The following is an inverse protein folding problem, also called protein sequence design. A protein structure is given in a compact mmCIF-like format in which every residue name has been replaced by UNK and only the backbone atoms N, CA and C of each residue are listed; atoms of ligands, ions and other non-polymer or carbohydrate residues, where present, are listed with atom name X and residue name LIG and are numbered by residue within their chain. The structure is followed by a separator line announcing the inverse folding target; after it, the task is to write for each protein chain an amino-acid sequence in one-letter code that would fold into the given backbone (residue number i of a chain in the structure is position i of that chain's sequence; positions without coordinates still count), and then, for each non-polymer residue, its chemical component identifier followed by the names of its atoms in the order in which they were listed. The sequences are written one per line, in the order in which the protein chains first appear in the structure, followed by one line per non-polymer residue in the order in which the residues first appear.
data_IF_031475419313
#
_entry.id   IF_031475419313
#
_cell.length_a   1.000
_cell.length_b   1.000
_cell.length_c   1.000
_cell.angle_alpha   90.00
_cell.angle_beta   90.00
_cell.angle_gamma   90.00
#
_symmetry.space_group_name_H-M   'P 1'
#
loop_
_entity.id
_entity.type
_entity.pdbx_description
1 polymer ?
#
# COMPACT_ATOMS: atom_id res chain seq x y z
N UNK A 1 16.07 0.93 4.22
CA UNK A 1 17.07 1.22 2.95
C UNK A 1 17.62 -0.36 3.01
N UNK A 2 16.80 -0.47 1.10
CA UNK A 2 16.87 0.71 0.32
C UNK A 2 15.65 -0.04 -0.59
N UNK A 3 15.60 1.48 -1.26
CA UNK A 3 14.79 1.64 -2.58
C UNK A 3 15.56 1.03 -3.97
N UNK A 4 14.51 0.09 -4.61
CA UNK A 4 15.11 0.45 -6.27
C UNK A 4 13.57 -0.21 -7.24
N UNK A 5 12.82 0.93 -7.75
CA UNK A 5 12.04 0.81 -8.60
C UNK A 5 12.50 1.19 -9.65
N UNK A 6 13.10 0.09 -10.69
CA UNK A 6 13.61 0.23 -12.22
C UNK A 6 12.15 0.85 -12.92
N UNK A 7 11.95 2.31 -13.15
CA UNK A 7 10.88 2.94 -14.19
C UNK A 7 11.40 3.28 -15.40
N UNK A 8 11.98 2.58 -16.32
CA UNK A 8 12.23 2.99 -17.65
C UNK A 8 10.97 2.78 -19.10
N UNK A 9 10.71 3.63 -19.03
CA UNK A 9 9.76 4.60 -19.48
C UNK A 9 10.42 5.20 -20.82
N UNK A 10 10.84 4.74 -21.84
CA UNK A 10 11.69 4.80 -23.07
C UNK A 10 11.16 5.88 -23.97
N UNK A 11 10.48 7.22 -23.85
CA UNK A 11 9.87 8.00 -24.46
C UNK A 11 10.69 9.37 -25.26
N UNK A 12 11.31 8.93 -26.13
CA UNK A 12 12.12 9.92 -27.17
C UNK A 12 12.76 9.78 -28.11
N UNK A 13 12.61 9.93 -29.25
CA UNK A 13 11.89 11.08 -30.62
C UNK A 13 13.34 11.20 -31.52
N UNK A 14 12.27 11.18 -32.31
CA UNK A 14 13.40 11.88 -33.85
C UNK A 14 12.10 12.76 -34.60
N UNK A 15 12.02 13.68 -34.31
CA UNK A 15 11.28 14.55 -35.25
C UNK A 15 12.19 14.80 -36.67
N UNK A 16 11.91 13.83 -37.27
CA UNK A 16 12.64 14.83 -39.31
C UNK A 16 11.99 15.61 -39.64
N UNK A 17 11.72 16.59 -39.63
CA UNK A 17 11.23 17.54 -40.68
C UNK A 17 12.29 17.42 -41.90
N UNK A 18 11.45 17.83 -42.50
CA UNK A 18 12.39 18.01 -44.30
C UNK A 18 11.54 18.69 -44.97
N UNK A 19 11.35 19.90 -44.55
CA UNK A 19 10.60 21.54 -45.51
C UNK A 19 11.37 20.99 -46.49
N UNK A 20 11.27 21.32 -47.34
CA UNK A 20 11.45 22.07 -49.21
C UNK A 20 10.39 21.73 -50.18
N UNK A 21 9.85 22.04 -51.29
CA UNK A 21 9.56 23.51 -51.54
C UNK A 21 8.90 24.19 -52.33
N UNK A 22 7.65 24.57 -52.27
CA UNK A 22 7.02 25.39 -53.44
C UNK A 22 8.00 26.03 -54.54
N UNK A 23 7.23 25.43 -55.64
CA UNK A 23 7.82 25.88 -56.96
C UNK A 23 6.36 26.27 -58.14
N UNK A 24 6.26 27.49 -58.02
CA UNK A 24 5.01 28.26 -58.89
C UNK A 24 5.16 28.14 -59.99
N UNK A 25 4.89 27.88 -61.12
CA UNK A 25 4.14 28.82 -61.95
C UNK A 25 5.21 29.56 -63.20
N UNK A 26 5.14 28.68 -64.36
CA UNK A 26 5.52 29.75 -65.68
C UNK A 26 4.74 29.32 -66.57
N UNK A 27 3.64 30.29 -67.43
CA UNK A 27 4.56 31.27 -68.27
C UNK A 27 5.06 30.63 -69.20
N UNK A 28 4.07 30.32 -70.66
CA UNK A 28 3.77 31.15 -71.22
C UNK A 28 4.64 31.69 -72.49
N UNK A 29 4.90 31.16 -73.41
CA UNK A 29 5.58 31.24 -74.79
C UNK A 29 4.93 31.77 -76.02
N UNK A 30 4.51 32.22 -76.28
CA UNK A 30 4.18 33.34 -77.78
C UNK A 30 4.88 33.07 -78.31
N UNK A 31 5.69 32.33 -79.22
CA UNK A 31 6.42 33.20 -80.37
C UNK A 31 5.76 33.09 -81.59
N UNK A 32 4.90 34.44 -81.73
CA UNK A 32 5.15 35.06 -83.16
C UNK A 32 6.07 35.16 -83.62
N UNK A 33 6.96 34.81 -85.13
CA UNK A 33 7.23 35.10 -85.70
C UNK A 33 7.12 35.48 -87.19
N UNK A 34 6.10 36.37 -87.25
CA UNK A 34 6.39 37.21 -88.71
C UNK A 34 8.10 37.95 -88.33
N UNK A 35 8.43 37.57 -89.30
CA UNK A 35 8.69 38.93 -90.38
C UNK A 35 9.56 38.46 -91.21
N UNK A 36 9.76 38.63 -92.77
CA UNK A 36 10.91 38.83 -93.44
C UNK A 36 10.59 38.71 -94.75
N UNK A 37 10.22 39.72 -95.40
CA UNK A 37 9.97 40.29 -96.40
C UNK A 37 11.58 40.46 -97.27
N UNK A 38 11.94 40.47 -97.75
CA UNK A 38 13.45 40.45 -98.50
C UNK A 38 13.16 40.66 -100.22
N UNK A 39 12.60 41.68 -100.49
CA UNK A 39 12.67 42.36 -102.28
C UNK A 39 14.23 42.60 -102.22
N UNK A 40 14.91 41.93 -103.43
CA UNK A 40 16.30 42.47 -104.01
C UNK A 40 16.48 41.96 -105.27
N UNK A 41 15.48 43.04 -105.85
CA UNK A 41 15.40 43.15 -107.17
C UNK A 41 16.91 44.02 -107.44
N UNK A 42 18.19 42.88 -107.42
CA UNK A 42 19.50 43.22 -108.22
C UNK A 42 19.37 43.90 -109.63
N UNK A 43 19.23 45.05 -109.83
CA UNK A 43 19.36 45.47 -111.30
C UNK A 43 20.48 45.21 -111.96
N UNK A 44 20.72 44.82 -113.41
CA UNK A 44 21.57 44.63 -114.39
C UNK A 44 21.28 44.88 -115.78
N UNK A 45 21.25 46.48 -116.22
CA UNK A 45 21.19 46.97 -117.64
C UNK A 45 21.64 45.85 -119.30
N UNK A 46 20.69 46.43 -120.02
CA UNK A 46 20.52 46.59 -120.74
C UNK A 46 21.93 45.74 -122.32
N UNK A 47 21.57 44.95 -123.01
CA UNK A 47 21.70 44.98 -124.56
C UNK A 47 20.07 44.64 -125.51
N UNK A 48 19.27 45.15 -125.63
CA UNK A 48 18.52 44.70 -126.49
C UNK A 48 19.21 45.25 -128.12
N UNK A 49 19.12 44.14 -128.40
CA UNK A 49 19.42 43.99 -130.10
C UNK A 49 17.82 43.92 -130.71
N UNK A 50 17.21 44.62 -131.25
CA UNK A 50 15.88 44.61 -132.17
C UNK A 50 16.21 43.94 -132.97
N UNK A 51 15.95 42.49 -133.53
CA UNK A 51 15.60 42.36 -134.64
C UNK A 51 14.44 42.27 -134.95
N UNK A 52 13.28 42.25 -135.97
CA UNK A 52 12.41 42.40 -136.45
C UNK A 52 11.32 41.48 -135.97
N UNK A 53 10.07 41.42 -135.33
CA UNK A 53 9.12 40.93 -135.84
C UNK A 53 7.78 40.46 -134.28
N UNK A 54 7.06 41.32 -135.15
CA UNK A 54 5.28 41.19 -134.67
C UNK A 54 4.72 41.82 -133.16
N UNK A 55 3.42 41.95 -133.70
CA UNK A 55 2.45 41.90 -132.45
C UNK A 55 2.28 41.17 -131.23
N UNK A 56 3.04 39.83 -131.67
CA UNK A 56 2.88 38.94 -130.88
C UNK A 56 3.87 38.75 -129.34
N UNK A 57 5.13 39.47 -129.28
CA UNK A 57 6.19 39.68 -128.26
C UNK A 57 5.53 40.04 -127.00
N UNK A 58 4.94 41.19 -126.95
CA UNK A 58 4.44 41.89 -125.52
C UNK A 58 3.35 40.95 -124.62
N UNK A 59 2.63 40.48 -125.45
CA UNK A 59 1.45 39.20 -125.37
C UNK A 59 1.82 38.55 -124.72
N UNK A 60 3.00 37.65 -124.94
CA UNK A 60 3.72 36.98 -124.41
C UNK A 60 4.08 37.26 -122.82
N UNK A 61 4.90 38.30 -122.92
CA UNK A 61 5.18 39.11 -121.35
C UNK A 61 4.20 38.70 -120.75
N UNK A 62 2.63 39.53 -120.92
CA UNK A 62 1.84 39.54 -119.91
C UNK A 62 1.47 38.47 -119.39
N UNK A 63 1.33 37.40 -120.38
CA UNK A 63 0.94 36.44 -120.47
C UNK A 63 1.79 35.41 -118.92
N UNK A 64 3.17 35.42 -119.22
CA UNK A 64 3.62 34.77 -118.40
C UNK A 64 4.25 35.54 -117.07
N UNK A 65 3.81 36.83 -117.12
CA UNK A 65 3.45 37.05 -115.74
C UNK A 65 2.45 37.27 -114.82
N UNK A 66 1.34 37.13 -115.44
CA UNK A 66 0.24 36.51 -115.50
C UNK A 66 0.07 35.12 -114.43
N UNK A 67 0.81 33.78 -115.56
CA UNK A 67 1.45 33.13 -114.56
C UNK A 67 1.73 32.66 -113.51
N UNK A 68 3.30 33.16 -114.07
CA UNK A 68 3.73 33.88 -112.62
C UNK A 68 3.48 34.00 -111.20
N UNK A 69 1.94 35.39 -111.34
CA UNK A 69 1.60 35.62 -110.20
C UNK A 69 0.58 34.69 -109.76
N UNK A 70 0.03 33.94 -110.57
CA UNK A 70 -0.93 32.91 -110.46
C UNK A 70 -0.27 31.78 -109.36
N UNK A 71 0.87 31.76 -110.32
CA UNK A 71 1.70 30.47 -109.30
C UNK A 71 1.90 30.91 -107.91
N UNK A 72 2.52 31.97 -107.93
CA UNK A 72 3.33 32.38 -106.63
C UNK A 72 2.29 32.64 -105.54
N UNK A 73 0.41 33.05 -105.97
CA UNK A 73 -0.52 33.28 -105.11
C UNK A 73 -0.99 31.73 -105.02
N UNK A 74 -0.35 30.45 -105.70
CA UNK A 74 -1.11 29.38 -105.28
C UNK A 74 0.17 28.73 -104.13
N UNK A 75 1.27 29.36 -104.20
CA UNK A 75 2.21 28.59 -103.19
C UNK A 75 2.71 29.39 -102.24
N UNK A 76 1.58 30.67 -102.04
CA UNK A 76 1.54 31.53 -100.86
C UNK A 76 0.24 30.70 -100.00
N UNK A 77 -0.55 30.38 -100.99
CA UNK A 77 -2.19 29.41 -100.40
C UNK A 77 -1.42 28.30 -99.96
N UNK A 78 -0.75 27.84 -100.25
CA UNK A 78 -0.22 26.44 -100.28
C UNK A 78 0.48 26.31 -98.92
N UNK A 79 1.77 27.13 -98.96
CA UNK A 79 2.43 27.27 -97.36
C UNK A 79 1.54 28.02 -96.33
N UNK A 80 0.51 29.27 -96.61
CA UNK A 80 0.15 28.73 -95.51
C UNK A 80 -0.78 28.17 -94.97
N UNK A 81 -1.40 26.68 -95.79
CA UNK A 81 -2.42 25.65 -95.44
C UNK A 81 -1.29 24.58 -94.86
N UNK A 82 0.34 24.61 -94.96
CA UNK A 82 0.70 23.99 -94.83
C UNK A 82 0.91 24.19 -93.18
N UNK A 83 1.27 25.67 -92.94
CA UNK A 83 1.95 25.57 -91.85
C UNK A 83 0.55 25.86 -90.81
N UNK A 84 -0.51 25.99 -91.21
CA UNK A 84 -1.81 25.72 -90.41
C UNK A 84 -2.00 23.89 -90.10
N UNK A 85 -1.63 23.26 -91.30
CA UNK A 85 -1.77 21.68 -90.89
C UNK A 85 -0.79 21.53 -90.24
N UNK A 86 0.57 21.61 -89.98
CA UNK A 86 1.83 21.88 -89.16
C UNK A 86 1.35 22.16 -87.56
N UNK A 87 0.67 23.35 -87.59
CA UNK A 87 0.11 23.65 -86.16
C UNK A 87 -0.86 23.15 -85.75
N UNK A 88 -1.78 22.68 -86.10
CA UNK A 88 -2.79 21.71 -86.16
C UNK A 88 -2.77 20.05 -85.68
N UNK A 89 -1.36 19.72 -86.46
CA UNK A 89 -0.71 18.23 -86.01
C UNK A 89 -0.01 18.73 -84.66
N UNK A 90 0.75 19.92 -84.40
CA UNK A 90 1.57 19.93 -83.63
C UNK A 90 0.59 19.98 -81.92
N UNK A 91 -1.03 21.11 -82.06
CA UNK A 91 -2.12 20.85 -80.87
C UNK A 91 -2.50 19.20 -80.41
N UNK A 92 -2.64 18.17 -81.49
CA UNK A 92 -3.20 16.93 -81.75
C UNK A 92 -2.17 16.13 -80.72
N UNK A 93 -0.94 16.61 -81.00
CA UNK A 93 -0.21 15.50 -80.20
C UNK A 93 0.19 16.11 -78.98
N UNK A 94 -0.26 16.85 -78.54
CA UNK A 94 0.18 18.00 -77.52
C UNK A 94 -1.42 17.60 -76.15
N UNK A 95 -2.08 17.78 -77.29
CA UNK A 95 -3.77 17.11 -76.71
C UNK A 95 -3.67 15.57 -76.06
N UNK A 96 -2.99 14.96 -76.89
CA UNK A 96 -3.04 13.48 -76.62
C UNK A 96 -1.79 12.78 -76.05
N UNK A 97 -0.92 13.83 -75.33
CA UNK A 97 0.07 13.75 -74.23
C UNK A 97 -1.00 14.07 -73.06
N UNK A 98 -1.75 15.08 -72.83
CA UNK A 98 -2.21 15.54 -71.40
C UNK A 98 -3.42 14.77 -71.27
N UNK A 99 -4.33 13.70 -72.41
CA UNK A 99 -5.22 12.95 -71.99
C UNK A 99 -4.41 11.48 -72.07
N UNK A 100 -3.40 10.88 -72.00
CA UNK A 100 -2.28 10.15 -71.36
C UNK A 100 -1.73 10.01 -70.08
N UNK A 101 -1.56 11.48 -69.71
CA UNK A 101 -1.05 11.88 -68.44
C UNK A 101 -2.55 11.93 -67.16
N UNK A 102 -3.70 12.20 -67.88
CA UNK A 102 -4.47 12.70 -67.07
C UNK A 102 -5.29 11.08 -66.89
N UNK A 103 -4.89 10.33 -67.75
CA UNK A 103 -5.15 8.83 -67.26
C UNK A 103 -4.22 7.85 -66.85
N UNK A 104 -3.03 8.25 -66.84
CA UNK A 104 -1.85 7.70 -65.77
C UNK A 104 -2.21 8.17 -64.59
N UNK A 105 -2.49 9.59 -64.23
CA UNK A 105 -2.52 10.12 -63.34
C UNK A 105 -3.51 9.70 -62.24
N UNK A 106 -5.06 9.75 -63.04
CA UNK A 106 -6.24 9.00 -62.83
C UNK A 106 -6.04 7.62 -62.42
N UNK A 107 -5.03 6.67 -62.89
CA UNK A 107 -4.63 5.26 -62.42
C UNK A 107 -4.30 5.04 -60.90
N UNK A 108 -2.93 6.07 -60.71
CA UNK A 108 -2.10 6.24 -59.40
C UNK A 108 -3.34 6.95 -58.56
N UNK A 109 -4.04 7.64 -58.80
CA UNK A 109 -4.73 7.74 -57.66
C UNK A 109 -5.79 6.80 -57.78
N UNK A 110 -6.44 6.02 -58.37
CA UNK A 110 -7.32 3.97 -57.85
C UNK A 110 -5.86 3.61 -57.24
N UNK A 111 -5.08 3.50 -57.28
CA UNK A 111 -4.11 2.46 -57.10
C UNK A 111 -3.73 3.21 -55.42
N UNK A 112 -3.49 4.23 -55.24
CA UNK A 112 -3.12 4.65 -54.11
C UNK A 112 -4.12 4.86 -53.27
N UNK A 113 -5.49 4.85 -53.82
CA UNK A 113 -7.02 5.34 -52.95
C UNK A 113 -7.07 3.86 -52.54
N UNK A 114 -6.66 2.53 -53.38
CA UNK A 114 -6.74 0.95 -53.01
C UNK A 114 -5.70 0.64 -51.75
N UNK A 115 -4.72 0.99 -51.97
CA UNK A 115 -3.61 1.54 -50.85
C UNK A 115 -3.90 1.88 -49.73
N UNK A 116 -4.88 2.96 -49.77
CA UNK A 116 -5.49 3.66 -48.50
C UNK A 116 -6.44 3.02 -47.93
N UNK A 117 -7.71 2.20 -48.71
CA UNK A 117 -8.17 1.06 -47.98
C UNK A 117 -8.36 0.58 -46.50
N UNK A 118 -9.35 0.44 -45.60
CA UNK A 118 -9.11 0.28 -44.26
C UNK A 118 -8.73 -1.22 -44.41
N UNK A 119 -8.20 -2.11 -45.01
CA UNK A 119 -8.21 -3.37 -45.14
C UNK A 119 -6.94 -3.68 -44.20
N UNK A 120 -5.45 -3.15 -44.07
CA UNK A 120 -4.75 -2.92 -43.08
C UNK A 120 -5.19 -2.91 -41.68
N UNK A 121 -5.43 -1.44 -41.82
CA UNK A 121 -6.17 -1.05 -40.22
C UNK A 121 -7.43 -1.77 -39.77
N UNK A 122 -8.48 -2.79 -40.46
CA UNK A 122 -9.28 -3.17 -40.13
C UNK A 122 -8.79 -5.00 -39.93
N UNK A 123 -8.07 -5.34 -39.93
CA UNK A 123 -7.41 -6.41 -39.86
C UNK A 123 -6.49 -6.43 -38.40
N UNK A 124 -6.01 -5.37 -38.03
CA UNK A 124 -5.10 -4.60 -36.91
C UNK A 124 -6.00 -4.98 -36.32
N UNK A 125 -7.11 -4.08 -36.23
CA UNK A 125 -8.57 -3.77 -35.41
C UNK A 125 -8.85 -5.04 -34.95
N UNK A 126 -9.19 -6.08 -35.99
CA UNK A 126 -10.02 -7.37 -35.54
C UNK A 126 -8.89 -8.09 -34.93
N UNK A 127 -7.78 -8.08 -35.46
CA UNK A 127 -7.06 -8.78 -34.41
C UNK A 127 -6.53 -8.49 -33.31
N UNK A 128 -6.59 -7.34 -32.72
CA UNK A 128 -6.93 -5.97 -31.47
C UNK A 128 -8.08 -6.62 -30.86
N UNK A 129 -9.04 -6.53 -31.28
CA UNK A 129 -10.45 -7.02 -30.28
C UNK A 129 -10.59 -8.03 -30.33
N UNK A 130 -9.84 -9.03 -31.28
CA UNK A 130 -9.96 -10.79 -31.05
C UNK A 130 -9.22 -11.18 -29.85
N UNK A 131 -7.84 -9.92 -29.86
CA UNK A 131 -6.74 -10.03 -28.44
C UNK A 131 -7.70 -9.75 -27.21
N UNK A 132 -8.22 -8.78 -27.03
CA UNK A 132 -8.86 -8.00 -26.00
C UNK A 132 -10.19 -9.51 -25.73
N UNK A 133 -10.24 -9.86 -26.21
CA UNK A 133 -11.86 -10.86 -26.27
C UNK A 133 -11.15 -11.59 -25.72
N UNK A 134 -9.97 -12.22 -26.49
CA UNK A 134 -9.08 -13.43 -25.61
C UNK A 134 -8.86 -13.50 -24.05
N UNK A 135 -8.28 -12.21 -23.87
CA UNK A 135 -7.85 -11.73 -22.70
C UNK A 135 -9.28 -11.57 -21.64
N UNK A 136 -10.35 -11.24 -22.02
CA UNK A 136 -11.74 -10.81 -21.51
C UNK A 136 -12.15 -12.26 -20.74
N UNK A 137 -12.55 -13.56 -21.84
CA UNK A 137 -12.38 -14.71 -21.61
C UNK A 137 -11.52 -15.57 -20.65
N UNK A 138 -9.83 -15.45 -20.98
CA UNK A 138 -9.41 -15.59 -20.23
C UNK A 138 -9.22 -15.18 -18.69
N UNK A 139 -9.45 -14.00 -18.33
CA UNK A 139 -9.56 -13.08 -17.03
C UNK A 139 -10.99 -13.79 -16.51
N UNK A 140 -12.57 -13.98 -17.34
CA UNK A 140 -13.52 -14.56 -16.65
C UNK A 140 -13.24 -15.88 -16.30
N UNK A 141 -12.56 -16.49 -17.08
CA UNK A 141 -12.12 -18.43 -16.65
C UNK A 141 -11.75 -18.35 -15.63
N UNK A 142 -10.37 -17.44 -15.03
CA UNK A 142 -9.84 -17.61 -14.02
C UNK A 142 -10.36 -16.61 -12.52
N UNK A 143 -11.43 -15.77 -13.25
CA UNK A 143 -11.74 -14.78 -11.95
C UNK A 143 -12.88 -16.04 -11.20
N UNK A 144 -12.96 -15.75 -10.11
CA UNK A 144 -13.83 -16.26 -9.01
C UNK A 144 -15.29 -15.78 -9.21
N UNK A 145 -16.00 -17.49 -9.83
CA UNK A 145 -17.64 -17.25 -10.03
C UNK A 145 -18.29 -17.20 -8.72
N UNK A 146 -18.78 -16.48 -7.85
CA UNK A 146 -19.95 -16.90 -6.97
C UNK A 146 -20.85 -17.52 -7.01
N UNK A 147 -21.19 -17.75 -8.43
CA UNK A 147 -22.79 -18.36 -7.95
C UNK A 147 -22.42 -19.50 -9.70
N UNK A 148 -21.29 -19.82 -9.66
CA UNK A 148 -20.88 -21.34 -9.89
C UNK A 148 -20.85 -22.20 -9.53
N UNK A 149 -21.08 -23.14 -9.82
CA UNK A 149 -21.58 -24.79 -8.82
C UNK A 149 -20.18 -24.56 -7.81
N UNK A 150 -19.03 -24.98 -8.35
CA UNK A 150 -17.96 -24.86 -7.42
C UNK A 150 -17.36 -23.26 -6.49
N UNK A 151 -18.64 -22.39 -7.01
CA UNK A 151 -17.98 -21.15 -6.05
C UNK A 151 -19.12 -21.29 -5.15
N UNK A 152 -20.17 -21.19 -5.42
CA UNK A 152 -21.27 -21.72 -4.38
C UNK A 152 -21.07 -22.73 -3.17
N UNK A 153 -20.60 -23.89 -3.72
CA UNK A 153 -20.07 -24.91 -3.00
C UNK A 153 -18.63 -24.10 -1.88
N UNK A 154 -17.55 -23.37 -2.76
CA UNK A 154 -16.60 -22.55 -1.82
C UNK A 154 -17.49 -21.41 -1.05
N UNK A 155 -18.51 -20.91 -0.89
CA UNK A 155 -18.66 -19.62 -0.33
C UNK A 155 -19.44 -20.66 0.37
N UNK A 156 -20.15 -22.03 0.35
CA UNK A 156 -21.06 -22.25 1.99
C UNK A 156 -19.79 -22.44 2.63
N UNK A 157 -18.81 -23.50 2.30
CA UNK A 157 -17.52 -23.82 2.95
C UNK A 157 -16.83 -23.01 3.87
N UNK A 158 -16.71 -21.24 3.09
CA UNK A 158 -16.26 -20.38 3.86
C UNK A 158 -16.88 -20.48 5.21
N UNK A 159 -18.29 -19.76 4.60
CA UNK A 159 -19.59 -19.54 5.40
C UNK A 159 -19.53 -20.44 6.85
N UNK A 160 -19.04 -21.67 6.56
CA UNK A 160 -19.00 -22.98 7.88
C UNK A 160 -18.16 -22.29 8.75
N UNK A 161 -16.82 -22.68 7.48
CA UNK A 161 -15.74 -22.17 8.90
C UNK A 161 -15.51 -20.96 9.41
N UNK A 162 -16.35 -19.46 8.83
CA UNK A 162 -16.39 -18.46 9.64
C UNK A 162 -17.09 -18.65 11.07
N UNK A 163 -18.59 -20.04 10.90
CA UNK A 163 -19.26 -19.61 11.80
C UNK A 163 -18.89 -20.50 12.78
N UNK A 164 -17.96 -22.05 12.58
CA UNK A 164 -17.04 -22.56 13.28
C UNK A 164 -16.17 -22.05 14.14
N UNK A 165 -15.42 -20.79 13.57
CA UNK A 165 -14.34 -20.11 14.24
C UNK A 165 -14.92 -19.34 15.68
N UNK A 166 -16.42 -18.81 14.97
CA UNK A 166 -16.75 -18.14 15.46
C UNK A 166 -17.50 -18.95 17.09
N UNK A 167 -17.99 -19.70 16.51
CA UNK A 167 -18.04 -21.02 17.84
C UNK A 167 -17.31 -21.08 18.55
N UNK A 168 -15.71 -21.47 18.11
CA UNK A 168 -14.31 -21.60 18.90
C UNK A 168 -14.10 -20.57 19.88
N UNK A 169 -14.24 -19.27 19.64
CA UNK A 169 -14.19 -18.11 20.15
C UNK A 169 -15.36 -17.72 20.91
N UNK A 170 -15.83 -18.10 20.98
CA UNK A 170 -17.06 -18.38 22.00
C UNK A 170 -17.10 -19.35 23.15
N UNK A 171 -16.87 -20.79 22.82
CA UNK A 171 -16.71 -22.18 23.67
C UNK A 171 -15.06 -21.77 24.53
N UNK A 172 -14.53 -20.75 23.76
CA UNK A 172 -13.33 -21.04 24.73
C UNK A 172 -13.56 -19.86 26.04
N UNK A 173 -14.32 -18.69 25.19
CA UNK A 173 -14.50 -17.41 25.98
C UNK A 173 -15.25 -18.01 27.45
N UNK A 174 -16.71 -18.91 26.81
CA UNK A 174 -17.44 -18.61 27.73
C UNK A 174 -18.10 -19.71 28.66
N UNK A 175 -17.92 -21.06 28.12
CA UNK A 175 -18.80 -22.17 28.77
C UNK A 175 -17.91 -22.94 29.78
N UNK A 176 -16.79 -24.01 29.41
CA UNK A 176 -16.37 -25.16 30.12
C UNK A 176 -15.29 -24.35 30.80
N UNK A 177 -14.54 -23.85 30.40
CA UNK A 177 -12.99 -22.97 30.45
C UNK A 177 -12.86 -22.11 31.98
N UNK A 178 -14.06 -21.39 31.59
CA UNK A 178 -14.41 -20.48 32.99
C UNK A 178 -15.03 -20.64 34.23
N UNK A 179 -16.18 -21.90 33.72
CA UNK A 179 -16.86 -22.63 35.09
C UNK A 179 -15.69 -23.16 35.37
N UNK A 180 -14.70 -23.65 35.15
CA UNK A 180 -13.44 -24.84 35.64
C UNK A 180 -12.82 -23.62 36.15
N UNK A 181 -12.33 -22.51 35.73
CA UNK A 181 -11.53 -21.48 36.41
C UNK A 181 -12.04 -21.40 37.51
N UNK A 182 -13.07 -20.80 37.41
CA UNK A 182 -14.20 -20.55 39.10
C UNK A 182 -14.33 -21.29 39.89
N UNK A 183 -14.33 -22.75 39.46
CA UNK A 183 -14.44 -23.67 40.55
C UNK A 183 -13.29 -24.19 41.34
N UNK A 184 -11.85 -23.71 40.05
CA UNK A 184 -10.77 -23.80 40.82
C UNK A 184 -10.17 -23.06 41.79
N UNK A 185 -10.66 -21.78 41.62
CA UNK A 185 -10.36 -20.50 42.20
C UNK A 185 -11.13 -20.65 43.74
N UNK A 186 -12.40 -21.12 43.92
CA UNK A 186 -13.18 -21.37 44.96
C UNK A 186 -12.24 -22.50 45.52
N UNK A 187 -11.86 -23.39 44.77
CA UNK A 187 -11.14 -24.62 45.83
C UNK A 187 -9.52 -24.17 46.21
N UNK A 188 -9.32 -23.52 45.44
CA UNK A 188 -8.10 -22.63 46.43
C UNK A 188 -8.26 -21.92 47.48
N UNK A 189 -9.47 -21.12 47.37
CA UNK A 189 -9.79 -20.10 48.71
C UNK A 189 -10.16 -21.42 49.52
N UNK A 190 -10.94 -22.51 49.05
CA UNK A 190 -11.43 -22.88 50.98
C UNK A 190 -9.92 -24.05 51.40
N UNK A 191 -9.30 -24.18 50.35
CA UNK A 191 -8.08 -24.88 50.67
C UNK A 191 -7.33 -23.82 51.66
N UNK A 192 -7.02 -22.62 50.95
CA UNK A 192 -6.28 -21.40 52.23
C UNK A 192 -6.80 -21.17 53.58
N UNK A 193 -8.44 -21.41 53.77
CA UNK A 193 -9.13 -21.31 54.40
C UNK A 193 -9.03 -22.61 55.53
N UNK A 194 -9.32 -23.90 54.86
CA UNK A 194 -8.83 -25.25 55.76
C UNK A 194 -7.33 -24.81 56.82
N UNK A 195 -6.01 -24.68 55.45
CA UNK A 195 -4.57 -24.18 56.20
C UNK A 195 -4.98 -23.17 57.10
N UNK A 196 -5.62 -22.12 56.93
CA UNK A 196 -5.68 -21.38 58.18
C UNK A 196 -6.36 -21.60 59.53
N UNK A 197 -7.10 -22.49 59.28
CA UNK A 197 -7.89 -23.12 60.42
C UNK A 197 -6.77 -23.91 61.27
N UNK A 198 -6.11 -24.85 60.42
CA UNK A 198 -5.21 -25.96 60.89
C UNK A 198 -4.26 -24.88 61.86
N UNK A 199 -3.45 -23.97 61.22
CA UNK A 199 -2.90 -22.83 61.94
C UNK A 199 -3.22 -22.32 63.11
N UNK A 200 -4.29 -22.27 63.35
CA UNK A 200 -5.13 -21.60 63.76
C UNK A 200 -4.96 -22.47 65.72
N UNK A 201 -5.40 -23.55 64.73
CA UNK A 201 -5.50 -25.14 65.89
C UNK A 201 -4.01 -25.25 66.59
N UNK A 202 -2.55 -25.31 65.50
CA UNK A 202 -1.25 -25.53 65.78
C UNK A 202 -1.72 -24.72 67.09
N UNK A 203 -1.35 -23.79 66.87
CA UNK A 203 -1.30 -22.52 67.92
C UNK A 203 -1.76 -22.16 69.35
N UNK A 204 -3.14 -22.53 69.35
CA UNK A 204 -4.17 -23.06 70.47
C UNK A 204 -3.70 -24.21 71.38
N UNK A 205 -3.15 -25.25 70.31
CA UNK A 205 -2.82 -26.08 71.15
C UNK A 205 -1.44 -26.20 72.17
N UNK A 206 -0.15 -24.88 71.45
CA UNK A 206 0.92 -24.88 71.55
C UNK A 206 1.05 -23.76 73.05
N UNK A 207 -0.14 -22.98 72.96
CA UNK A 207 -0.44 -22.03 74.49
C UNK A 207 -1.13 -23.08 75.47
N UNK A 208 -1.52 -24.29 74.94
CA UNK A 208 -2.23 -25.37 76.51
C UNK A 208 -1.36 -25.85 76.30
N UNK A 209 -0.46 -26.08 75.83
CA UNK A 209 0.87 -26.67 76.17
C UNK A 209 1.60 -25.96 77.15
N UNK A 210 2.16 -24.50 76.64
CA UNK A 210 2.90 -23.32 77.77
C UNK A 210 2.15 -23.37 78.83
N UNK A 211 0.65 -23.76 78.99
CA UNK A 211 0.02 -23.00 79.83
C UNK A 211 0.08 -24.49 81.09
N UNK A 212 0.13 -25.91 80.57
CA UNK A 212 0.37 -26.97 80.80
C UNK A 212 1.59 -26.63 81.77
N UNK A 213 2.86 -26.55 81.25
CA UNK A 213 4.08 -26.98 81.58
C UNK A 213 4.16 -25.50 82.57
N UNK A 214 3.52 -24.71 82.85
CA UNK A 214 3.36 -23.87 84.16
C UNK A 214 2.93 -23.96 84.86
N UNK A 215 1.83 -24.65 84.92
CA UNK A 215 0.80 -25.62 86.04
C UNK A 215 1.89 -26.57 86.44
N UNK A 216 2.44 -27.14 85.68
CA UNK A 216 2.81 -28.30 86.33
C UNK A 216 4.44 -27.43 87.07
N UNK A 217 5.10 -26.75 86.53
CA UNK A 217 6.07 -25.91 87.23
C UNK A 217 5.48 -25.23 88.86
N UNK A 218 4.39 -24.60 88.68
CA UNK A 218 3.82 -24.60 90.16
C UNK A 218 3.09 -25.41 90.97
N UNK A 219 2.75 -26.61 90.17
CA UNK A 219 2.02 -27.80 91.45
C UNK A 219 3.73 -28.06 91.94
N UNK A 220 4.73 -28.24 91.49
CA UNK A 220 6.29 -29.18 91.82
C UNK A 220 6.41 -27.82 93.25
N UNK A 221 6.45 -26.59 92.79
CA UNK A 221 6.83 -25.82 93.83
C UNK A 221 5.74 -25.71 95.45
N UNK A 222 4.31 -26.16 94.83
CA UNK A 222 3.36 -26.83 95.92
C UNK A 222 3.70 -27.63 96.92
N UNK A 223 3.95 -28.22 96.44
CA UNK A 223 4.04 -30.14 96.87
C UNK A 223 5.29 -29.67 97.74
N UNK A 224 6.62 -29.28 97.33
CA UNK A 224 7.45 -28.49 97.84
C UNK A 224 7.61 -27.84 99.17
N UNK A 225 6.57 -26.78 99.16
CA UNK A 225 6.36 -26.03 100.28
C UNK A 225 5.40 -27.05 101.22
N UNK A 226 4.59 -27.82 100.88
CA UNK A 226 3.58 -29.08 101.65
C UNK A 226 4.36 -29.38 102.40
N UNK A 227 5.67 -30.01 101.53
CA UNK A 227 6.92 -30.89 102.69
C UNK A 227 7.19 -30.40 103.58
N UNK A 228 8.06 -29.18 103.22
CA UNK A 228 8.85 -28.01 104.02
C UNK A 228 7.73 -27.87 105.59
N UNK A 229 6.60 -27.96 104.87
CA UNK A 229 5.30 -27.58 106.31
C UNK A 229 4.70 -28.77 106.88
N UNK A 230 5.03 -29.93 105.95
CA UNK A 230 4.56 -31.42 106.94
C UNK A 230 6.06 -31.25 107.80
N UNK A 231 7.29 -31.33 107.09
CA UNK A 231 8.36 -31.41 108.19
C UNK A 231 8.42 -30.12 109.47
N UNK A 232 8.31 -28.86 109.20
CA UNK A 232 7.64 -28.31 110.35
C UNK A 232 6.79 -28.37 111.37
N UNK A 233 5.60 -29.32 110.86
CA UNK A 233 4.82 -29.70 111.80
C UNK A 233 5.22 -31.52 112.70
N UNK A 234 5.90 -31.95 111.84
CA UNK A 234 6.55 -33.43 112.89
C UNK A 234 7.88 -32.69 113.48
N UNK A 235 8.83 -31.58 113.01
CA UNK A 235 9.50 -31.38 114.40
C UNK A 235 8.80 -30.39 115.41
N UNK A 236 7.57 -29.75 115.49
CA UNK A 236 7.07 -29.29 116.49
C UNK A 236 6.23 -30.30 117.12
N UNK A 237 5.57 -31.27 116.46
CA UNK A 237 5.23 -32.37 117.53
C UNK A 237 5.81 -33.18 118.37
N UNK A 238 7.21 -33.44 117.70
CA UNK A 238 8.38 -34.39 118.30
C UNK A 238 8.79 -33.13 119.64
N UNK A 239 9.23 -31.90 119.42
CA UNK A 239 9.31 -30.70 120.40
C UNK A 239 7.99 -30.80 121.55
N UNK A 240 6.80 -30.78 121.22
CA UNK A 240 5.96 -30.72 122.30
C UNK A 240 5.99 -32.25 122.83
N UNK A 241 6.31 -33.12 122.35
CA UNK A 241 6.08 -34.72 123.20
C UNK A 241 7.13 -34.77 123.80
N UNK A 242 8.50 -33.95 123.78
CA UNK A 242 9.54 -33.89 124.26
C UNK A 242 9.30 -32.73 126.00
N UNK A 243 8.74 -32.32 125.84
CA UNK A 243 7.74 -31.20 126.73
C UNK A 243 7.00 -31.92 127.87
N UNK A 244 6.36 -33.19 126.78
CA UNK A 244 5.17 -33.92 127.94
C UNK A 244 6.02 -34.81 128.81
N UNK A 245 7.15 -35.24 128.35
CA UNK A 245 8.41 -36.20 129.44
C UNK A 245 9.12 -35.93 130.05
N UNK A 246 9.18 -35.04 130.56
CA UNK A 246 10.27 -34.48 131.20
C UNK A 246 8.63 -33.72 132.45
N UNK A 247 9.34 -34.23 133.84
CA UNK A 247 8.22 -34.26 135.23
C UNK A 247 8.65 -32.69 135.28
N UNK A 248 7.37 -32.03 135.60
CA UNK A 248 7.33 -30.60 135.99
C UNK A 248 8.36 -30.69 137.35
N UNK A 249 9.51 -29.70 136.89
CA UNK A 249 10.37 -28.93 138.20
C UNK A 249 9.32 -27.63 138.38
N UNK A 250 8.77 -27.46 139.34
CA UNK A 250 8.55 -26.51 140.58
C UNK A 250 9.61 -26.39 141.14
N UNK A 251 9.92 -25.28 140.96
CA UNK A 251 10.94 -24.52 141.75
C UNK A 251 11.21 -23.25 141.36
N UNK A 252 11.10 -21.90 141.87
CA UNK A 252 10.66 -20.97 143.19
C UNK A 252 11.11 -19.45 143.32
N UNK A 253 10.31 -18.80 142.84
CA UNK A 253 10.40 -17.25 142.51
C UNK A 253 8.95 -16.98 142.85
N UNK A 254 8.36 -16.26 143.67
CA UNK A 254 9.39 -15.68 145.21
C UNK A 254 8.37 -16.15 146.95
N UNK A 255 9.16 -16.83 147.40
CA UNK A 255 9.66 -15.74 148.62
C UNK A 255 10.33 -15.46 148.94
N UNK A 256 10.32 -14.19 148.25
CA UNK A 256 11.22 -12.67 148.67
C UNK A 256 9.94 -11.60 149.12
N UNK A 257 9.49 -12.31 150.79
CA UNK A 257 8.95 -11.47 151.57
C UNK A 257 9.96 -10.49 152.50
N UNK A 258 9.89 -9.77 152.73
CA UNK A 258 10.20 -8.91 153.52
C UNK A 258 11.41 -8.75 153.77
N UNK A 259 11.95 -7.57 153.06
CA UNK A 259 13.45 -6.61 153.43
C UNK A 259 13.39 -5.28 152.86
N UNK A 260 12.50 -4.70 152.63
CA UNK A 260 12.32 -3.41 151.95
C UNK A 260 11.82 -2.52 152.42
N UNK A 261 10.67 -2.46 153.27
CA UNK A 261 9.72 -1.65 153.82
C UNK A 261 10.28 -0.75 155.15
N UNK A 262 11.68 -0.78 155.31
CA UNK A 262 12.57 0.19 155.80
C UNK A 262 13.65 0.93 155.48
N UNK A 263 13.59 1.73 154.37
CA UNK A 263 14.87 2.61 154.23
C UNK A 263 14.30 3.67 152.89
N UNK A 264 13.62 4.49 152.52
CA UNK A 264 12.98 5.79 152.18
C UNK A 264 12.12 6.52 152.14
N UNK A 265 11.33 6.54 153.47
CA UNK A 265 11.13 7.68 153.82
C UNK A 265 12.31 8.76 153.77
N UNK A 266 12.43 9.41 152.32
CA UNK A 266 13.42 10.50 152.87
C UNK A 266 13.79 11.03 150.49
N UNK A 267 13.09 11.60 150.64
CA UNK A 267 13.26 12.92 149.72
C UNK A 267 11.24 12.87 149.52
N UNK A 268 10.94 13.73 150.09
CA UNK A 268 9.55 14.65 149.66
C UNK A 268 10.48 15.38 148.66
N UNK A 269 9.10 16.24 148.01
CA UNK A 269 9.60 17.40 147.46
C UNK A 269 10.64 17.88 146.54
N UNK A 270 9.16 18.31 145.36
CA UNK A 270 9.78 19.46 144.19
C UNK A 270 10.18 18.57 143.26
N UNK A 271 9.15 18.46 141.44
CA UNK A 271 8.00 19.58 141.03
C UNK A 271 7.07 19.41 140.46
N UNK A 272 6.08 19.34 140.34
CA UNK A 272 4.99 20.09 139.99
C UNK A 272 5.47 20.75 138.41
N UNK A 273 4.76 19.66 137.13
CA UNK A 273 3.27 20.23 136.76
C UNK A 273 3.78 21.28 135.38
N UNK A 274 3.31 21.11 134.48
CA UNK A 274 2.81 22.07 133.36
C UNK A 274 2.18 20.83 132.34
N UNK A 275 0.93 20.84 132.15
CA UNK A 275 -0.24 21.31 131.17
C UNK A 275 -0.08 21.15 130.06
#
# INVERSE_FOLDING_TARGET
MASHIDDEDDFGGEFNGTRRSDKKRGFGEIDDDDDGEGDIFGSKKGNTKVDESAPGAATGMILSLRESLQTCKENLSTCQLEKAKKREAAFVVTFSKREQEIADLKSAVRDLKAQLRPQVTQNLVEEKEKKIKELEDSVTAISFTPHSKNGKSLMKKCKILMAENEEIGINASEGKMHELSMKLALQKTQNDELRNQYRGLYKAMDGLTNDIDRYNEMVLVLQENLEEKDNEIRMLKEELSRRETLPEEKNSLDEKKAMEDANTDAVEEKSEAET
#
